data_IF_621606764444
#
_entry.id   IF_621606764444
#
_cell.length_a   1.000
_cell.length_b   1.000
_cell.length_c   1.000
_cell.angle_alpha   90.00
_cell.angle_beta   90.00
_cell.angle_gamma   90.00
#
_symmetry.space_group_name_H-M   'P 1'
#
loop_
_entity.id
_entity.type
_entity.pdbx_description
1 polymer ?
#
# COMPACT_ATOMS: atom_id res chain seq x y z
N UNK A 1 7.42 2.79 -25.42
CA UNK A 1 8.59 3.19 -25.36
C UNK A 1 9.59 3.26 -27.05
N UNK A 2 10.49 3.99 -26.98
CA UNK A 2 11.30 4.30 -28.18
C UNK A 2 13.06 4.30 -27.55
N UNK A 3 13.96 4.35 -28.42
CA UNK A 3 14.79 4.11 -28.15
C UNK A 3 15.85 3.45 -27.52
N UNK A 4 14.78 2.33 -26.68
CA UNK A 4 15.68 1.41 -25.76
C UNK A 4 16.08 0.42 -26.77
N UNK A 5 17.83 -0.01 -26.24
CA UNK A 5 18.84 -0.72 -26.72
C UNK A 5 19.64 -1.63 -25.60
N UNK A 6 19.29 -2.73 -25.94
CA UNK A 6 19.50 -3.73 -25.02
C UNK A 6 21.42 -4.12 -24.93
N UNK A 7 21.88 -3.82 -26.11
CA UNK A 7 23.41 -3.60 -26.24
C UNK A 7 24.15 -2.16 -25.40
N UNK A 8 23.32 -1.76 -25.77
CA UNK A 8 23.73 -0.27 -25.43
C UNK A 8 23.16 -0.01 -23.78
N UNK A 9 21.90 -0.68 -23.21
CA UNK A 9 22.00 0.23 -21.92
C UNK A 9 21.92 -1.22 -20.99
N UNK A 10 22.04 -2.45 -21.25
CA UNK A 10 21.51 -3.89 -21.21
C UNK A 10 22.27 -4.18 -19.95
N UNK A 11 23.47 -3.99 -18.95
CA UNK A 11 24.46 -3.20 -18.09
C UNK A 11 24.44 -5.28 -17.23
N UNK A 12 24.34 -4.81 -16.37
CA UNK A 12 24.41 -6.26 -15.46
C UNK A 12 23.08 -6.36 -15.52
N UNK A 13 22.47 -7.63 -15.87
CA UNK A 13 21.32 -8.39 -15.76
C UNK A 13 21.40 -9.97 -15.08
N UNK A 14 19.85 -9.92 -14.06
CA UNK A 14 19.69 -10.83 -13.80
C UNK A 14 18.74 -11.88 -14.41
N UNK A 15 19.17 -13.45 -14.85
CA UNK A 15 18.19 -14.24 -15.71
C UNK A 15 17.33 -15.41 -14.89
N UNK A 16 15.99 -14.99 -14.96
CA UNK A 16 15.19 -16.24 -14.23
C UNK A 16 14.55 -16.66 -15.29
N UNK A 17 14.33 -17.95 -15.33
CA UNK A 17 13.56 -18.92 -16.06
C UNK A 17 13.52 -18.56 -17.79
N UNK A 18 14.85 -18.07 -18.41
CA UNK A 18 15.11 -17.48 -19.17
C UNK A 18 14.84 -16.46 -19.64
N UNK A 19 14.04 -15.32 -18.86
CA UNK A 19 13.78 -13.89 -19.10
C UNK A 19 15.12 -13.06 -18.19
N UNK A 20 15.82 -12.25 -19.13
CA UNK A 20 16.54 -11.24 -18.66
C UNK A 20 15.44 -10.35 -18.19
N UNK A 21 16.13 -9.64 -17.05
CA UNK A 21 15.52 -8.37 -16.53
C UNK A 21 16.46 -7.48 -15.46
N UNK A 22 16.42 -6.48 -15.26
CA UNK A 22 17.07 -5.66 -14.41
C UNK A 22 16.28 -4.04 -14.38
N UNK A 23 16.85 -3.33 -13.37
CA UNK A 23 16.18 -2.20 -12.95
C UNK A 23 16.80 -1.31 -13.57
N UNK A 24 16.07 0.02 -14.09
CA UNK A 24 16.81 1.29 -14.78
C UNK A 24 16.43 2.51 -14.37
N UNK A 25 17.25 3.38 -13.92
CA UNK A 25 16.45 4.94 -13.91
C UNK A 25 16.80 5.33 -15.45
N UNK A 26 15.65 6.05 -15.88
CA UNK A 26 15.63 6.34 -17.68
C UNK A 26 15.26 7.95 -17.73
N UNK A 27 16.15 8.51 -18.39
CA UNK A 27 15.71 10.03 -18.86
C UNK A 27 15.72 10.29 -20.56
N UNK A 28 14.81 11.08 -20.53
CA UNK A 28 14.67 11.47 -21.64
C UNK A 28 13.35 12.04 -22.37
N UNK A 29 12.58 11.97 -23.43
CA UNK A 29 11.61 13.20 -23.82
C UNK A 29 10.17 11.74 -23.83
N UNK A 30 9.10 12.75 -23.02
CA UNK A 30 8.03 12.23 -23.13
C UNK A 30 6.88 13.47 -23.98
N UNK A 31 6.14 12.82 -24.77
CA UNK A 31 5.64 13.61 -25.89
C UNK A 31 3.99 13.58 -25.60
N UNK A 32 3.22 12.61 -24.36
CA UNK A 32 1.94 12.56 -23.74
C UNK A 32 1.68 10.86 -24.21
N UNK A 33 2.63 10.05 -25.34
CA UNK A 33 1.78 8.50 -25.56
C UNK A 33 3.44 8.23 -25.60
N UNK A 34 4.72 8.74 -25.85
CA UNK A 34 5.94 7.84 -26.04
C UNK A 34 6.88 8.53 -25.25
N UNK A 35 7.77 7.20 -24.02
CA UNK A 35 8.79 7.99 -23.74
C UNK A 35 10.05 7.67 -24.76
N UNK A 36 10.72 8.74 -25.21
CA UNK A 36 12.29 8.22 -25.67
C UNK A 36 13.04 8.73 -24.83
N UNK A 37 13.52 7.09 -24.59
CA UNK A 37 15.32 7.08 -23.77
C UNK A 37 16.47 7.69 -24.60
N UNK A 38 16.87 8.46 -23.95
CA UNK A 38 18.26 9.12 -24.03
C UNK A 38 19.37 8.69 -23.37
N UNK A 39 18.83 8.20 -22.16
CA UNK A 39 19.87 7.98 -21.37
C UNK A 39 19.58 7.08 -20.30
N UNK A 40 20.26 6.06 -19.67
CA UNK A 40 19.49 5.21 -18.90
C UNK A 40 20.30 4.26 -18.24
N UNK A 41 20.09 4.23 -16.90
CA UNK A 41 21.83 4.00 -15.18
C UNK A 41 21.03 3.01 -14.87
N UNK A 42 21.64 2.07 -13.95
CA UNK A 42 20.63 1.01 -12.98
C UNK A 42 21.39 1.56 -11.99
N UNK A 43 20.17 2.56 -10.73
CA UNK A 43 20.21 2.86 -9.73
C UNK A 43 21.09 1.90 -8.98
N UNK A 44 21.76 2.14 -7.26
CA UNK A 44 22.29 1.36 -6.75
C UNK A 44 21.05 0.81 -6.08
N UNK A 45 21.28 -0.65 -5.76
CA UNK A 45 20.60 -0.85 -4.48
C UNK A 45 20.37 0.04 -3.40
N UNK A 46 18.68 0.41 -3.66
CA UNK A 46 18.40 1.13 -2.18
C UNK A 46 18.01 0.44 -1.11
N UNK A 47 18.62 0.62 0.06
CA UNK A 47 17.91 -0.29 0.86
C UNK A 47 16.64 0.17 1.32
N UNK A 48 16.16 -1.21 1.35
CA UNK A 48 14.16 -1.76 1.78
C UNK A 48 14.17 -0.46 3.19
N UNK A 49 13.45 0.12 3.18
CA UNK A 49 13.06 0.74 4.92
C UNK A 49 11.70 0.53 4.54
N UNK A 50 11.00 -0.26 5.75
CA UNK A 50 9.87 -0.26 5.94
C UNK A 50 9.36 0.58 6.82
N UNK A 51 8.55 1.89 6.08
CA UNK A 51 8.11 2.94 7.16
C UNK A 51 6.09 3.07 7.31
N UNK A 52 6.24 1.58 7.90
CA UNK A 52 5.23 1.63 8.47
C UNK A 52 5.20 2.12 10.15
N UNK A 53 4.39 2.82 10.64
CA UNK A 53 4.33 2.79 12.09
C UNK A 53 2.71 2.23 12.43
N UNK A 54 2.85 2.14 13.53
CA UNK A 54 1.36 1.29 13.73
C UNK A 54 0.70 2.67 14.89
N UNK A 55 -0.45 3.00 14.34
CA UNK A 55 -1.30 4.15 14.28
C UNK A 55 -1.94 4.15 15.88
N UNK A 56 -1.86 3.37 16.76
CA UNK A 56 -2.14 3.13 18.32
C UNK A 56 -0.99 3.38 19.11
N UNK A 57 -0.76 4.24 20.02
CA UNK A 57 0.22 4.43 20.95
C UNK A 57 0.48 2.92 21.70
N UNK A 58 1.44 2.72 21.97
CA UNK A 58 1.54 1.20 23.09
C UNK A 58 0.83 1.62 23.79
N UNK A 59 0.31 0.53 24.27
CA UNK A 59 -0.34 0.33 25.57
C UNK A 59 0.58 0.40 26.96
N UNK A 60 -0.05 0.48 28.28
CA UNK A 60 0.66 0.73 29.69
C UNK A 60 1.17 -0.36 29.89
N UNK A 61 3.12 -0.96 29.16
CA UNK A 61 3.63 -2.22 29.70
C UNK A 61 3.58 -3.12 28.25
N UNK A 62 3.54 -2.05 27.45
CA UNK A 62 3.84 -2.32 25.82
C UNK A 62 2.84 -3.36 25.42
N UNK A 63 2.94 -3.19 23.74
CA UNK A 63 2.35 -4.82 23.15
C UNK A 63 2.86 -5.79 23.81
N UNK A 64 1.81 -6.58 24.21
CA UNK A 64 1.77 -7.99 25.32
C UNK A 64 0.57 -8.68 24.38
N UNK A 65 0.75 -10.16 24.64
CA UNK A 65 -0.40 -11.69 24.33
C UNK A 65 -0.76 -11.12 25.85
N UNK A 66 -2.22 -11.51 25.90
CA UNK A 66 -3.48 -11.77 26.99
C UNK A 66 -3.46 -12.93 27.57
N UNK A 67 -3.32 -13.76 26.37
CA UNK A 67 -3.67 -15.06 26.62
C UNK A 67 -3.24 -16.18 25.57
N UNK A 68 -2.15 -16.71 25.69
CA UNK A 68 -1.12 -17.32 25.20
C UNK A 68 -2.05 -18.38 24.22
N UNK A 69 -3.23 -19.33 24.33
CA UNK A 69 -3.86 -20.13 23.79
C UNK A 69 -4.41 -19.87 22.96
N UNK A 70 -4.27 -18.31 22.77
CA UNK A 70 -5.32 -17.64 21.88
C UNK A 70 -4.99 -16.64 20.66
N UNK A 71 -3.50 -16.77 20.62
CA UNK A 71 -2.63 -16.63 19.74
C UNK A 71 -2.19 -17.25 18.36
N UNK A 72 -2.86 -18.39 17.88
CA UNK A 72 -2.23 -18.67 17.07
C UNK A 72 -1.82 -18.06 15.24
N UNK A 73 -2.05 -19.19 14.42
CA UNK A 73 -2.26 -18.62 13.41
C UNK A 73 -3.81 -18.74 12.66
N UNK A 74 -4.53 -19.90 13.53
CA UNK A 74 -5.78 -19.74 13.44
C UNK A 74 -6.37 -18.65 13.76
N UNK A 75 -6.07 -18.14 14.87
CA UNK A 75 -6.85 -16.91 15.46
C UNK A 75 -6.81 -15.95 14.60
N UNK A 76 -5.15 -15.69 14.61
CA UNK A 76 -5.07 -14.44 13.84
C UNK A 76 -5.80 -14.55 12.22
N UNK A 77 -5.89 -15.77 11.63
CA UNK A 77 -6.57 -15.71 10.23
C UNK A 77 -8.32 -15.38 10.46
N UNK A 78 -8.87 -16.10 11.89
CA UNK A 78 -9.84 -15.54 12.65
C UNK A 78 -10.43 -14.20 12.54
N UNK A 79 -9.42 -13.62 13.67
CA UNK A 79 -9.22 -12.05 13.41
C UNK A 79 -9.41 -11.11 12.57
N UNK A 80 -8.60 -11.50 11.31
CA UNK A 80 -8.77 -10.61 10.35
C UNK A 80 -9.83 -10.74 9.76
N UNK A 81 -10.52 -12.22 9.50
CA UNK A 81 -11.50 -12.28 8.94
C UNK A 81 -12.96 -12.18 9.83
N UNK A 82 -13.13 -11.97 11.15
CA UNK A 82 -14.09 -10.94 11.59
C UNK A 82 -14.02 -9.47 11.47
N UNK A 83 -12.95 -9.15 11.29
CA UNK A 83 -12.79 -7.36 10.61
C UNK A 83 -13.11 -7.29 9.36
N UNK A 84 -12.71 -7.99 8.22
CA UNK A 84 -13.09 -8.16 6.95
C UNK A 84 -14.97 -7.93 7.15
N UNK A 85 -15.61 -8.52 7.92
CA UNK A 85 -16.94 -9.07 7.87
C UNK A 85 -17.87 -7.39 8.40
N UNK A 86 -16.88 -6.71 9.30
CA UNK A 86 -17.43 -5.92 9.46
C UNK A 86 -18.38 -4.82 8.04
N UNK A 87 -19.15 -4.56 8.28
CA UNK A 87 -19.52 -3.48 7.19
C UNK A 87 -19.11 -1.98 6.80
N UNK A 88 -18.40 -1.46 8.14
CA UNK A 88 -17.24 -0.11 7.76
C UNK A 88 -15.65 -0.78 7.97
N UNK A 89 -15.73 -1.99 7.77
CA UNK A 89 -14.43 -2.04 7.28
C UNK A 89 -13.54 -1.46 6.39
N UNK A 90 -12.34 -1.07 6.62
CA UNK A 90 -12.02 -0.21 5.95
C UNK A 90 -10.48 -1.17 5.22
N UNK A 91 -9.60 -2.04 6.15
CA UNK A 91 -8.07 -2.70 5.83
C UNK A 91 -8.18 -3.06 7.17
N UNK A 92 -6.79 -4.15 7.12
CA UNK A 92 -6.23 -4.83 8.05
C UNK A 92 -4.61 -4.73 7.77
N UNK A 93 -3.46 -4.13 8.28
CA UNK A 93 -2.10 -4.89 8.26
C UNK A 93 -1.97 -4.95 9.65
N UNK A 94 -0.79 -6.13 9.50
CA UNK A 94 0.44 -6.90 10.57
C UNK A 94 1.47 -6.58 10.46
N UNK A 95 1.62 -6.45 11.78
CA UNK A 95 2.92 -5.62 11.78
C UNK A 95 4.29 -6.56 12.99
N UNK A 96 5.64 -5.97 13.53
CA UNK A 96 5.98 -6.50 14.34
C UNK A 96 5.46 -5.33 15.35
N UNK A 97 5.84 -5.10 16.47
CA UNK A 97 5.93 -4.23 17.61
C UNK A 97 6.50 -3.43 17.06
N UNK A 98 7.45 -3.22 16.35
CA UNK A 98 8.13 -2.11 16.05
C UNK A 98 8.07 -1.71 14.47
N UNK A 99 6.79 -1.99 13.98
CA UNK A 99 6.59 -1.96 12.69
C UNK A 99 7.32 -2.45 11.47
N UNK A 100 7.94 -3.27 11.33
CA UNK A 100 8.23 -4.47 10.59
C UNK A 100 7.39 -5.54 9.95
N UNK A 101 7.08 -5.53 8.41
CA UNK A 101 6.49 -6.48 8.14
C UNK A 101 5.96 -7.59 8.86
N UNK A 102 5.13 -8.28 8.83
CA UNK A 102 4.48 -9.20 10.32
C UNK A 102 5.83 -10.28 10.54
N UNK A 103 5.84 -10.75 11.61
CA UNK A 103 6.74 -11.99 11.87
C UNK A 103 6.01 -12.98 11.58
N UNK A 104 7.21 -14.39 11.70
CA UNK A 104 6.17 -15.60 11.24
C UNK A 104 5.71 -16.11 12.36
N UNK A 105 5.89 -15.43 13.80
CA UNK A 105 4.91 -15.88 15.13
C UNK A 105 4.16 -15.19 15.40
N UNK A 106 2.86 -15.37 15.55
CA UNK A 106 1.31 -14.66 15.90
C UNK A 106 1.72 -13.98 17.38
N UNK A 107 2.20 -14.42 17.81
CA UNK A 107 2.60 -14.27 19.04
C UNK A 107 3.43 -12.82 19.11
N UNK A 108 4.06 -12.84 17.98
CA UNK A 108 5.02 -11.48 18.00
C UNK A 108 4.25 -10.39 16.98
N UNK A 109 3.09 -10.87 16.76
CA UNK A 109 1.80 -9.72 15.78
C UNK A 109 1.36 -9.16 16.14
N UNK A 110 1.21 -7.55 16.09
CA UNK A 110 0.00 -6.36 16.06
C UNK A 110 -0.65 -6.74 14.76
N UNK A 111 -1.66 -6.92 15.10
CA UNK A 111 -3.16 -6.53 14.24
C UNK A 111 -3.55 -5.29 14.45
N UNK A 112 -3.03 -4.53 13.22
CA UNK A 112 -3.61 -3.16 12.86
C UNK A 112 -5.35 -3.05 12.28
N UNK A 113 -6.29 -2.72 12.41
CA UNK A 113 -7.48 -2.63 12.09
C UNK A 113 -7.96 -1.06 11.85
N UNK A 114 -8.58 -0.71 10.75
CA UNK A 114 -8.88 0.09 10.34
C UNK A 114 -10.75 0.36 9.87
N UNK A 115 -11.47 0.99 10.70
CA UNK A 115 -12.61 0.83 10.28
C UNK A 115 -12.91 2.46 10.65
N UNK A 116 -14.51 2.79 9.19
CA UNK A 116 -15.19 3.61 9.52
C UNK A 116 -15.79 4.03 10.40
N UNK A 117 -16.24 3.27 11.28
CA UNK A 117 -17.45 3.22 12.02
C UNK A 117 -16.89 3.64 13.77
N UNK A 118 -16.92 2.88 14.43
CA UNK A 118 -16.77 3.13 15.96
C UNK A 118 -15.25 2.06 16.38
N UNK A 119 -14.36 2.68 16.55
CA UNK A 119 -13.28 1.36 17.13
C UNK A 119 -13.57 0.61 18.09
N UNK A 120 -14.20 0.42 19.33
CA UNK A 120 -14.76 0.24 20.37
C UNK A 120 -15.48 -0.88 20.06
N UNK A 121 -16.22 -0.47 19.15
CA UNK A 121 -17.30 -1.85 18.15
C UNK A 121 -16.75 -2.80 17.86
N UNK A 122 -15.47 -2.27 16.90
CA UNK A 122 -14.85 -3.29 16.13
C UNK A 122 -13.41 -4.10 17.18
N UNK A 123 -12.96 -3.34 18.00
CA UNK A 123 -12.14 -4.54 18.85
C UNK A 123 -12.73 -5.19 19.35
N UNK A 124 -14.30 -4.95 20.25
CA UNK A 124 -14.78 -6.21 21.06
C UNK A 124 -15.00 -7.11 19.91
N UNK A 125 -15.71 -6.98 18.97
CA UNK A 125 -16.18 -8.12 17.92
C UNK A 125 -14.17 -8.34 17.33
N UNK A 126 -13.24 -8.52 16.68
CA UNK A 126 -12.06 -8.67 16.70
C UNK A 126 -11.76 -9.73 17.97
N UNK A 127 -11.94 -9.06 19.57
CA UNK A 127 -11.32 -9.34 20.94
C UNK A 127 -12.00 -10.95 21.28
N UNK A 128 -13.15 -11.08 20.19
CA UNK A 128 -13.48 -12.22 20.40
C UNK A 128 -12.77 -13.75 19.86
N UNK A 129 -12.21 -13.28 18.65
CA UNK A 129 -11.33 -14.06 17.68
C UNK A 129 -9.94 -14.26 18.39
N UNK A 130 -9.43 -12.87 19.12
CA UNK A 130 -8.10 -12.28 19.15
C UNK A 130 -7.72 -11.80 20.37
N UNK A 131 -6.60 -12.98 20.95
CA UNK A 131 -5.68 -12.43 22.71
C UNK A 131 -4.69 -11.68 22.31
N UNK A 132 -3.94 -11.28 20.95
CA UNK A 132 -2.68 -10.98 20.75
C UNK A 132 -2.62 -9.20 20.81
N UNK A 133 -2.00 -8.78 20.52
CA UNK A 133 -1.71 -6.92 20.05
C UNK A 133 -2.69 -6.80 18.91
N UNK A 134 -3.12 -5.70 19.61
CA UNK A 134 -4.59 -5.33 18.48
C UNK A 134 -4.75 -3.82 18.59
N UNK A 135 -4.86 -2.95 17.67
CA UNK A 135 -4.66 -1.76 17.65
C UNK A 135 -6.16 -1.72 16.42
N UNK A 136 -7.09 -0.71 16.85
CA UNK A 136 -8.05 -0.60 16.33
C UNK A 136 -8.52 0.85 15.81
N UNK A 137 -8.23 1.57 15.04
CA UNK A 137 -8.11 2.79 14.29
C UNK A 137 -9.36 3.40 13.57
N UNK A 138 -9.93 4.51 13.39
CA UNK A 138 -10.93 5.39 13.21
C UNK A 138 -10.18 5.50 11.44
N UNK A 139 -10.77 5.62 10.39
CA UNK A 139 -10.73 6.07 9.10
C UNK A 139 -12.23 6.82 8.67
N UNK A 140 -11.26 7.51 7.32
CA UNK A 140 -12.65 7.95 6.78
C UNK A 140 -13.77 7.10 5.89
N UNK A 141 -12.51 6.28 5.46
CA UNK A 141 -13.16 5.53 4.02
C UNK A 141 -13.08 4.05 4.39
N UNK A 142 -14.26 3.49 3.71
CA UNK A 142 -14.41 2.17 3.73
C UNK A 142 -13.54 1.07 3.37
N UNK A 143 -13.06 -0.01 3.01
CA UNK A 143 -12.69 -1.00 2.15
C UNK A 143 -13.89 -0.92 0.40
N UNK A 144 -15.46 -0.89 0.69
CA UNK A 144 -16.18 -1.02 -0.43
C UNK A 144 -16.05 0.74 -1.29
N UNK A 145 -16.01 1.43 -0.36
CA UNK A 145 -15.63 3.11 -0.66
C UNK A 145 -14.23 2.96 -1.99
N UNK A 146 -13.04 2.44 -0.82
CA UNK A 146 -11.80 2.55 -2.25
C UNK A 146 -12.54 1.94 -3.32
N UNK A 147 -12.87 0.33 -3.30
CA UNK A 147 -12.66 -0.04 -3.97
C UNK A 147 -14.17 0.68 -5.43
N UNK A 148 -14.47 1.39 -5.02
CA UNK A 148 -15.92 1.87 -5.88
C UNK A 148 -14.91 3.02 -6.90
N UNK A 149 -13.96 3.56 -5.78
CA UNK A 149 -12.95 4.80 -6.26
C UNK A 149 -11.83 3.73 -7.76
N UNK A 150 -11.55 3.18 -7.04
CA UNK A 150 -10.79 2.47 -8.02
C UNK A 150 -11.45 1.65 -9.41
N UNK A 151 -12.58 1.38 -9.60
CA UNK A 151 -13.15 1.68 -10.46
C UNK A 151 -13.53 2.79 -11.43
N UNK A 152 -13.68 3.87 -10.59
CA UNK A 152 -14.16 4.92 -11.23
C UNK A 152 -13.15 5.60 -11.95
N UNK A 153 -11.56 5.11 -12.06
CA UNK A 153 -10.18 5.56 -11.68
C UNK A 153 -9.40 4.60 -13.14
N UNK A 154 -10.06 3.57 -13.30
CA UNK A 154 -9.89 2.51 -14.21
C UNK A 154 -9.49 3.61 -15.71
N UNK A 155 -10.39 4.13 -16.22
CA UNK A 155 -10.67 4.52 -17.60
C UNK A 155 -9.96 6.15 -17.24
N UNK A 156 -9.15 6.80 -16.59
CA UNK A 156 -8.25 7.96 -16.45
C UNK A 156 -7.49 7.63 -17.39
N UNK A 157 -6.70 8.86 -18.29
CA UNK A 157 -5.51 8.82 -19.50
C UNK A 157 -4.61 8.55 -18.60
N UNK A 158 -3.77 8.07 -18.95
CA UNK A 158 -2.88 7.40 -18.80
C UNK A 158 -2.59 6.65 -17.53
N UNK A 159 -3.74 5.99 -17.12
CA UNK A 159 -3.37 5.03 -16.09
C UNK A 159 -2.54 3.63 -15.99
N UNK A 160 -1.86 3.91 -14.92
CA UNK A 160 -0.86 2.22 -15.25
C UNK A 160 -1.51 1.61 -14.37
N UNK A 161 -1.28 1.75 -13.01
CA UNK A 161 -2.08 0.90 -12.09
C UNK A 161 -2.89 1.75 -10.80
N UNK A 162 -3.53 0.88 -10.04
CA UNK A 162 -3.93 1.23 -8.62
C UNK A 162 -3.87 0.23 -7.59
N UNK A 163 -3.68 0.62 -6.12
CA UNK A 163 -4.04 0.28 -5.12
C UNK A 163 -4.88 1.10 -4.50
N UNK A 164 -5.03 0.38 -3.59
CA UNK A 164 -6.59 0.21 -2.65
C UNK A 164 -6.19 -0.07 -1.00
N UNK A 165 -6.16 0.59 -0.31
CA UNK A 165 -6.21 -0.02 1.21
C UNK A 165 -4.76 0.19 1.58
N UNK A 166 -3.86 0.78 1.52
CA UNK A 166 -2.80 0.74 2.74
C UNK A 166 -3.11 1.99 3.75
N UNK A 167 -2.53 1.66 5.18
CA UNK A 167 -2.48 2.88 5.93
C UNK A 167 -3.08 4.19 6.00
N UNK A 168 -2.49 4.68 4.67
CA UNK A 168 -3.04 6.04 4.27
C UNK A 168 -4.66 6.33 3.88
N UNK A 169 -5.58 5.17 3.81
CA UNK A 169 -6.51 5.52 3.49
C UNK A 169 -7.14 6.18 2.47
N UNK A 170 -6.76 6.26 1.31
CA UNK A 170 -6.90 6.68 0.38
C UNK A 170 -6.65 5.70 -1.20
N UNK A 171 -7.19 5.71 -2.15
CA UNK A 171 -6.77 5.37 -3.48
C UNK A 171 -5.07 5.62 -3.99
N UNK A 172 -4.13 4.88 -3.68
CA UNK A 172 -2.79 5.30 -5.04
C UNK A 172 -3.52 4.91 -6.15
N UNK A 173 -2.93 5.85 -7.12
CA UNK A 173 -3.48 5.68 -8.31
C UNK A 173 -1.97 6.42 -9.53
N UNK A 174 -0.90 5.56 -10.08
CA UNK A 174 -0.27 5.29 -10.52
C UNK A 174 -0.85 5.84 -12.09
N UNK A 175 -0.24 6.77 -12.28
CA UNK A 175 -0.10 7.10 -14.28
C UNK A 175 1.37 7.57 -15.05
N UNK A 176 0.86 7.42 -15.95
CA UNK A 176 2.70 7.89 -16.84
C UNK A 176 2.97 9.13 -16.33
N UNK A 177 2.17 10.49 -16.37
CA UNK A 177 2.79 11.63 -15.91
C UNK A 177 1.28 12.40 -15.89
N UNK A 178 1.23 13.20 -14.35
CA UNK A 178 0.32 14.16 -13.78
C UNK A 178 0.97 15.60 -13.96
N UNK A 179 0.40 16.73 -14.51
CA UNK A 179 0.96 18.04 -14.14
C UNK A 179 0.53 18.83 -13.48
N UNK A 180 -0.66 17.87 -12.63
CA UNK A 180 -1.24 18.55 -11.43
C UNK A 180 -2.78 17.80 -11.84
N UNK A 181 -3.35 18.19 -13.59
CA UNK A 181 -4.58 18.37 -13.61
C UNK A 181 -5.65 16.87 -13.41
N UNK A 182 -4.63 16.07 -13.55
CA UNK A 182 -5.40 14.53 -13.03
C UNK A 182 -5.34 14.97 -11.32
N UNK A 183 -4.43 15.15 -10.40
CA UNK A 183 -4.85 15.24 -9.12
C UNK A 183 -5.89 16.13 -9.02
N UNK A 184 -6.29 17.42 -9.69
CA UNK A 184 -7.14 18.62 -9.49
C UNK A 184 -8.18 17.77 -9.68
N UNK A 185 -8.68 16.85 -10.78
CA UNK A 185 -9.66 16.83 -11.33
C UNK A 185 -10.42 15.07 -10.50
N UNK A 186 -9.55 14.76 -9.31
CA UNK A 186 -10.04 13.41 -8.63
C UNK A 186 -10.29 14.24 -7.52
N UNK A 187 -9.54 15.37 -7.19
CA UNK A 187 -9.86 15.93 -5.46
C UNK A 187 -10.96 16.38 -6.01
N UNK A 188 -11.78 17.26 -7.06
CA UNK A 188 -12.72 18.39 -7.47
C UNK A 188 -14.13 17.09 -7.24
N UNK A 189 -13.65 15.97 -8.05
CA UNK A 189 -14.93 14.54 -8.80
C UNK A 189 -14.62 14.20 -7.20
N UNK A 190 -14.18 13.59 -6.19
CA UNK A 190 -14.01 12.99 -5.27
C UNK A 190 -13.90 12.97 -4.25
N UNK A 191 -13.82 14.18 -3.74
CA UNK A 191 -13.29 14.83 -2.80
C UNK A 191 -11.34 14.83 -2.52
N UNK A 192 -10.84 16.13 -1.59
CA UNK A 192 -9.19 15.78 -1.53
C UNK A 192 -8.77 14.85 -0.65
N UNK A 193 -8.03 14.46 -1.07
CA UNK A 193 -7.12 12.82 -0.37
C UNK A 193 -8.29 11.81 -0.38
N UNK A 194 -8.63 11.64 -1.54
CA UNK A 194 -9.89 10.41 -1.54
C UNK A 194 -8.57 10.04 -2.46
N UNK A 195 -7.82 10.26 -2.95
CA UNK A 195 -6.72 9.57 -4.38
C UNK A 195 -5.78 10.71 -4.41
N UNK A 196 -4.63 9.92 -4.30
CA UNK A 196 -3.36 10.47 -4.24
C UNK A 196 -2.86 10.05 -5.87
N UNK A 197 -2.66 10.95 -6.57
CA UNK A 197 -1.67 10.34 -7.97
C UNK A 197 -0.43 10.73 -8.13
N UNK A 198 0.15 9.56 -8.15
CA UNK A 198 1.34 9.08 -8.79
C UNK A 198 2.27 9.28 -9.96
N UNK A 199 2.81 9.46 -10.66
CA UNK A 199 3.88 9.39 -12.02
C UNK A 199 4.69 8.82 -11.86
N UNK A 200 4.71 8.01 -12.99
CA UNK A 200 5.83 7.23 -13.30
C UNK A 200 7.06 7.68 -13.93
N UNK A 201 6.68 9.30 -14.58
CA UNK A 201 7.40 10.49 -15.17
C UNK A 201 7.30 11.15 -14.24
N UNK A 202 9.44 11.59 -13.74
CA UNK A 202 9.30 12.93 -13.14
C UNK A 202 10.00 13.69 -13.77
N UNK A 203 9.79 15.37 -13.99
CA UNK A 203 10.34 16.45 -14.57
C UNK A 203 11.80 16.07 -14.07
N UNK A 204 12.52 16.06 -14.92
CA UNK A 204 14.35 16.83 -14.39
C UNK A 204 14.39 18.24 -14.43
N UNK A 205 14.83 18.31 -12.84
CA UNK A 205 14.67 19.26 -12.39
C UNK A 205 15.86 20.73 -13.40
#
# INVERSE_FOLDING_TARGET
>A
MAGWDWDRFGGELTEEQGVRMGTYRLVGTFDGSTFTVEEATQPEPEPHVFDFEIPCPAPEGGWQVTDSSRVTRDDLHRATSVAQGLDDFATVAVSTPDGEPGPRDPAATVVSVYVAGDPAVAEAAVREAWSGMLCVVRVERTEKELLALQQATLDLPGFVESGAGSPSNQLELTVFHDDGRIQQWVDDRHGEGAVAVESVLLPVG
#
